data_IF_884171052315
#
_entry.id   IF_884171052315
#
_cell.length_a   1.000
_cell.length_b   1.000
_cell.length_c   1.000
_cell.angle_alpha   90.00
_cell.angle_beta   90.00
_cell.angle_gamma   90.00
#
_symmetry.space_group_name_H-M   'P 1'
#
loop_
_entity.id
_entity.type
_entity.pdbx_description
1 polymer ?
#
# COMPACT_ATOMS: atom_id res chain seq x y z
N UNK A 1 -21.21 -9.16 -0.41
CA UNK A 1 -19.96 -9.96 0.34
C UNK A 1 -19.23 -8.39 1.06
N UNK A 2 -18.67 -8.07 1.37
CA UNK A 2 -18.44 -6.38 1.89
C UNK A 2 -16.72 -6.55 1.59
N UNK A 3 -16.58 -5.72 0.27
CA UNK A 3 -15.11 -5.36 -0.24
C UNK A 3 -14.14 -4.32 0.29
N UNK A 4 -13.33 -4.16 0.47
CA UNK A 4 -12.33 -3.19 0.51
C UNK A 4 -10.92 -2.47 -0.23
N UNK A 5 -10.89 -1.51 -0.57
CA UNK A 5 -9.56 -0.88 -1.10
C UNK A 5 -8.99 -1.20 -0.32
N UNK A 6 -7.80 -0.99 -0.43
CA UNK A 6 -6.14 -0.78 0.36
C UNK A 6 -5.37 -0.62 -0.64
N UNK A 7 -5.15 1.00 -0.42
CA UNK A 7 -4.07 1.80 -0.71
C UNK A 7 -3.03 1.74 -0.15
N UNK A 8 -1.54 1.21 -0.72
CA UNK A 8 -0.70 1.15 -0.41
C UNK A 8 0.25 1.87 -0.49
N UNK A 9 1.15 2.64 0.62
CA UNK A 9 2.36 3.14 0.69
C UNK A 9 2.21 4.66 -0.34
N UNK A 10 1.16 5.27 -0.82
CA UNK A 10 1.07 6.26 -2.02
C UNK A 10 1.78 7.63 -1.43
N UNK A 11 3.08 7.59 -1.29
CA UNK A 11 3.50 8.72 -0.75
C UNK A 11 4.45 9.57 -1.12
N UNK A 12 5.27 10.41 -0.81
CA UNK A 12 5.99 11.87 -1.86
C UNK A 12 7.32 10.62 -2.15
N UNK A 13 7.95 9.85 -0.81
CA UNK A 13 9.33 9.52 -1.11
C UNK A 13 9.24 8.52 -2.02
N UNK A 14 8.28 7.68 -1.94
CA UNK A 14 7.78 6.62 -3.23
C UNK A 14 7.39 6.84 -5.13
N UNK A 15 7.56 7.92 -4.49
CA UNK A 15 7.23 8.61 -6.07
C UNK A 15 8.02 9.45 -6.90
N UNK A 16 8.12 10.67 -8.20
CA UNK A 16 9.17 11.07 -8.10
C UNK A 16 10.07 12.30 -8.13
N UNK A 17 10.90 12.67 -7.74
CA UNK A 17 11.63 13.68 -6.85
C UNK A 17 11.41 13.20 -5.20
N UNK A 18 11.34 11.94 -4.70
CA UNK A 18 11.60 11.27 -3.88
C UNK A 18 12.63 10.71 -3.30
N UNK A 19 13.22 10.68 -2.50
CA UNK A 19 14.39 10.11 -1.91
C UNK A 19 14.58 8.86 -2.23
N UNK A 20 13.27 7.65 -2.40
CA UNK A 20 13.25 6.33 -2.90
C UNK A 20 12.24 6.02 -4.05
N UNK A 21 12.42 6.93 -4.67
CA UNK A 21 11.18 7.18 -6.53
C UNK A 21 11.32 5.54 -7.05
N UNK A 22 10.24 5.49 -7.07
CA UNK A 22 9.65 4.71 -7.96
C UNK A 22 9.12 5.27 -9.73
N UNK A 23 9.41 5.26 -10.57
CA UNK A 23 9.03 5.12 -12.26
C UNK A 23 7.33 5.05 -12.23
N UNK A 24 6.73 6.11 -12.59
CA UNK A 24 5.82 6.03 -12.95
C UNK A 24 4.56 5.85 -11.41
N UNK A 25 5.01 6.26 -10.24
CA UNK A 25 4.11 6.53 -8.87
C UNK A 25 3.54 7.77 -8.69
N UNK A 26 3.90 8.63 -9.07
CA UNK A 26 3.23 9.88 -9.36
C UNK A 26 1.89 9.83 -10.40
N UNK A 27 2.41 9.33 -11.60
CA UNK A 27 1.52 8.71 -12.42
C UNK A 27 0.43 7.60 -11.61
N UNK A 28 0.17 6.76 -11.14
CA UNK A 28 -0.37 5.42 -10.08
C UNK A 28 -1.24 6.44 -9.24
N UNK A 29 -0.12 7.56 -8.24
CA UNK A 29 -1.27 7.78 -7.29
C UNK A 29 -2.46 8.79 -8.36
N UNK A 30 -2.18 9.61 -9.48
CA UNK A 30 -2.94 9.95 -10.15
C UNK A 30 -4.18 9.36 -10.31
N UNK A 31 -3.83 8.02 -10.85
CA UNK A 31 -4.92 7.00 -11.42
C UNK A 31 -6.02 6.89 -10.25
N UNK A 32 -5.86 6.52 -8.93
CA UNK A 32 -5.95 5.72 -8.08
C UNK A 32 -6.59 6.97 -6.98
N UNK A 33 -6.18 8.18 -7.59
CA UNK A 33 -7.21 9.59 -6.88
C UNK A 33 -8.18 9.89 -7.66
N UNK A 34 -7.93 9.16 -9.03
CA UNK A 34 -9.57 9.18 -10.19
C UNK A 34 -10.44 8.39 -9.51
N UNK A 35 -10.30 7.11 -9.30
CA UNK A 35 -10.93 5.72 -8.38
C UNK A 35 -11.43 6.49 -7.41
N UNK A 36 -10.54 7.07 -6.19
CA UNK A 36 -11.34 7.30 -4.79
C UNK A 36 -12.22 8.75 -5.48
N UNK A 37 -11.96 9.60 -6.41
CA UNK A 37 -12.78 10.34 -6.47
C UNK A 37 -14.23 9.67 -7.13
N UNK A 38 -14.66 8.80 -8.20
CA UNK A 38 -15.50 8.11 -8.70
C UNK A 38 -15.90 7.24 -7.49
N UNK A 39 -15.54 6.85 -6.40
CA UNK A 39 -15.93 6.13 -5.62
C UNK A 39 -16.77 7.10 -4.49
N UNK A 40 -16.32 8.28 -4.42
CA UNK A 40 -16.91 9.29 -3.02
C UNK A 40 -18.12 9.84 -3.96
N UNK A 41 -17.90 9.87 -5.30
CA UNK A 41 -19.39 10.28 -6.16
C UNK A 41 -20.53 9.33 -6.22
N UNK A 42 -20.27 8.00 -6.28
CA UNK A 42 -21.03 7.05 -6.63
C UNK A 42 -21.93 7.02 -5.01
N UNK A 43 -23.31 6.41 -5.75
CA UNK A 43 -24.28 6.35 -4.64
C UNK A 43 -23.51 5.09 -3.58
N UNK A 44 -24.09 5.00 -2.39
CA UNK A 44 -24.00 4.06 -1.42
C UNK A 44 -23.86 2.40 -1.96
N UNK A 45 -25.41 2.38 -2.57
CA UNK A 45 -25.53 1.35 -3.22
C UNK A 45 -24.91 0.54 -4.51
N UNK A 46 -24.05 1.22 -5.00
CA UNK A 46 -23.06 1.56 -6.21
C UNK A 46 -21.75 1.63 -6.18
N UNK A 47 -21.44 1.81 -5.14
CA UNK A 47 -19.90 1.98 -4.34
C UNK A 47 -19.01 0.38 -4.87
N UNK A 48 -18.17 -0.20 -5.46
CA UNK A 48 -17.65 -1.65 -5.85
C UNK A 48 -16.57 -1.71 -4.37
N UNK A 49 -16.48 -0.52 -3.53
CA UNK A 49 -16.20 -0.87 -2.04
C UNK A 49 -16.54 -0.20 -1.13
N UNK A 50 -16.84 -1.06 0.15
CA UNK A 50 -17.94 -0.89 1.04
C UNK A 50 -16.54 0.22 2.17
N UNK A 51 -15.27 0.01 1.78
CA UNK A 51 -14.43 0.27 2.63
C UNK A 51 -13.41 1.07 1.87
N UNK A 52 -12.62 2.41 2.35
CA UNK A 52 -11.06 2.21 1.65
C UNK A 52 -10.29 2.80 2.63
N UNK A 53 -8.96 1.84 2.77
CA UNK A 53 -7.82 1.92 3.84
C UNK A 53 -6.70 2.35 2.91
N UNK A 54 -5.82 2.89 3.99
CA UNK A 54 -4.76 2.78 3.57
C UNK A 54 -3.37 2.96 4.61
N UNK A 55 -2.13 2.12 3.53
CA UNK A 55 -0.80 1.96 4.38
C UNK A 55 -0.05 3.26 4.02
N UNK A 56 0.94 2.93 5.06
CA UNK A 56 2.19 4.53 4.99
C UNK A 56 3.33 4.03 5.92
N UNK A 57 4.45 3.95 5.43
CA UNK A 57 5.58 3.88 5.93
C UNK A 57 5.78 4.91 6.71
N UNK A 58 6.40 4.67 8.18
CA UNK A 58 6.18 5.79 9.30
C UNK A 58 7.40 5.27 9.91
N UNK A 59 8.57 5.67 9.58
CA UNK A 59 9.73 5.47 10.18
C UNK A 59 10.01 6.55 10.93
N UNK A 60 10.26 6.20 12.29
CA UNK A 60 11.25 6.97 13.76
C UNK A 60 13.17 6.67 13.28
N UNK A 61 12.75 5.43 13.60
CA UNK A 61 13.96 4.65 13.54
C UNK A 61 13.95 3.33 13.55
N UNK A 62 14.06 2.76 12.38
CA UNK A 62 14.09 1.30 11.56
C UNK A 62 15.04 0.68 12.07
N UNK A 63 16.02 0.87 13.11
CA UNK A 63 17.61 0.46 12.36
C UNK A 63 18.41 0.13 10.76
N UNK A 64 18.59 -1.22 11.21
CA UNK A 64 19.46 -1.76 10.02
C UNK A 64 18.64 -1.58 8.68
N UNK A 65 17.51 -0.98 8.20
CA UNK A 65 16.64 -0.72 7.51
C UNK A 65 16.95 0.19 6.72
N UNK A 66 17.70 1.23 7.53
CA UNK A 66 18.16 2.09 6.92
C UNK A 66 19.71 2.30 6.81
N UNK A 67 20.34 2.73 5.83
CA UNK A 67 21.73 2.59 5.16
C UNK A 67 22.19 3.57 4.61
N UNK A 68 23.73 4.10 5.01
CA UNK A 68 24.07 5.46 3.70
C UNK A 68 24.69 4.40 3.08
N UNK A 69 24.85 3.52 2.50
CA UNK A 69 25.66 2.14 1.76
C UNK A 69 24.57 1.45 1.04
N UNK A 70 22.76 1.97 0.92
CA UNK A 70 22.26 0.52 0.91
C UNK A 70 22.47 -0.53 -0.44
N UNK A 71 22.39 -2.21 0.26
CA UNK A 71 21.88 -3.00 -0.93
C UNK A 71 21.05 -3.11 -1.90
N UNK A 72 19.35 -2.07 -1.78
CA UNK A 72 18.49 -2.19 -2.21
C UNK A 72 18.31 -3.15 -2.37
N UNK A 73 18.12 -4.16 -1.40
CA UNK A 73 17.32 -4.97 -1.35
C UNK A 73 17.02 -5.50 0.13
N UNK A 74 17.80 -5.01 1.21
CA UNK A 74 17.21 -5.42 2.41
C UNK A 74 17.19 -4.12 3.74
N UNK A 75 18.68 -2.92 3.35
CA UNK A 75 18.80 -1.79 3.11
C UNK A 75 18.16 -0.95 2.06
N UNK A 76 17.85 -0.04 2.29
CA UNK A 76 17.67 1.48 1.57
C UNK A 76 17.96 2.80 2.45
N UNK A 77 18.11 4.10 1.42
CA UNK A 77 18.21 5.18 2.14
C UNK A 77 17.14 5.35 3.06
N UNK A 78 17.36 6.93 3.62
CA UNK A 78 16.20 7.10 4.76
C UNK A 78 15.20 7.57 3.83
N UNK A 79 13.80 7.26 3.93
CA UNK A 79 12.64 7.81 3.34
C UNK A 79 11.77 7.52 3.97
N UNK A 80 10.25 7.89 3.93
CA UNK A 80 9.51 8.66 4.77
C UNK A 80 9.60 8.38 6.01
N UNK A 81 10.28 9.34 6.74
CA UNK A 81 10.05 10.07 7.81
C UNK A 81 9.79 10.70 8.72
N UNK A 82 9.12 9.96 9.61
CA UNK A 82 8.37 10.95 10.63
C UNK A 82 8.59 12.82 10.42
N UNK A 83 7.76 13.49 10.73
CA UNK A 83 8.00 14.71 10.49
C UNK A 83 9.05 15.82 9.06
N UNK A 84 9.24 15.02 8.13
CA UNK A 84 9.11 14.79 7.02
C UNK A 84 8.40 15.21 5.73
N UNK A 85 8.31 16.02 4.62
CA UNK A 85 7.11 15.81 3.56
C UNK A 85 7.06 14.39 3.54
N UNK A 86 8.48 13.88 3.00
CA UNK A 86 8.16 12.24 2.63
C UNK A 86 7.51 11.05 3.03
N UNK A 87 6.96 11.52 4.29
CA UNK A 87 5.93 10.37 4.77
C UNK A 87 4.55 11.00 4.17
N UNK A 88 4.40 12.07 4.04
CA UNK A 88 3.05 12.22 3.50
C UNK A 88 2.34 11.65 2.31
N UNK A 89 1.31 11.44 2.13
CA UNK A 89 0.74 10.93 0.91
C UNK A 89 0.98 11.96 -0.25
N UNK A 90 1.50 11.37 -1.29
CA UNK A 90 1.15 12.07 -2.69
C UNK A 90 0.29 13.29 -3.09
N UNK A 91 0.85 14.69 -3.06
CA UNK A 91 -0.06 15.25 -3.85
C UNK A 91 -1.45 14.73 -5.20
N UNK A 92 -1.26 13.96 -5.49
CA UNK A 92 -1.77 12.88 -7.15
C UNK A 92 -2.60 12.35 -6.42
N UNK A 93 -2.77 11.72 -4.80
CA UNK A 93 -3.73 10.99 -4.91
C UNK A 93 -4.52 11.98 -3.49
N UNK A 94 -5.92 12.74 -4.40
CA UNK A 94 -6.81 13.25 -4.47
C UNK A 94 -7.81 12.46 -4.56
N UNK A 95 -8.72 12.94 -3.86
CA UNK A 95 -9.15 12.58 -2.75
C UNK A 95 -8.77 11.22 -1.98
N UNK A 96 -8.57 11.72 -0.01
CA UNK A 96 -7.93 10.70 0.48
C UNK A 96 -9.22 10.64 1.58
N UNK A 97 -10.02 9.73 0.68
CA UNK A 97 -11.25 9.42 1.86
C UNK A 97 -11.30 7.95 2.14
N UNK A 98 -10.14 8.08 3.32
CA UNK A 98 -9.35 6.69 3.90
C UNK A 98 -9.97 6.77 5.26
N UNK A 99 -11.07 5.53 5.32
CA UNK A 99 -11.85 4.75 6.56
C UNK A 99 -10.85 4.36 8.22
N UNK A 100 -9.81 4.31 7.52
CA UNK A 100 -8.62 4.52 8.52
C UNK A 100 -6.93 4.38 7.56
N UNK A 101 -5.62 4.90 8.24
CA UNK A 101 -4.62 4.48 7.87
C UNK A 101 -3.85 4.03 9.04
N UNK A 102 -3.55 2.56 8.35
CA UNK A 102 -2.14 2.43 8.95
C UNK A 102 -0.85 2.23 9.05
N UNK A 103 -0.49 2.60 9.67
CA UNK A 103 1.70 3.09 9.97
C UNK A 103 2.10 2.05 10.23
N UNK A 104 3.28 1.84 9.89
CA UNK A 104 4.11 0.83 9.52
C UNK A 104 5.40 1.26 9.77
N UNK A 105 6.32 0.23 10.42
CA UNK A 105 7.76 0.55 10.00
C UNK A 105 8.56 1.67 10.82
N UNK A 106 7.60 1.90 12.10
CA UNK A 106 8.51 2.70 12.56
C UNK A 106 9.51 2.53 13.65
N UNK A 107 9.83 1.35 13.62
CA UNK A 107 11.35 0.74 14.29
C UNK A 107 11.58 -0.37 14.20
N UNK A 108 11.16 -0.73 12.94
CA UNK A 108 12.05 -2.15 12.27
C UNK A 108 11.37 -2.19 10.67
N UNK A 109 12.12 -2.75 9.76
CA UNK A 109 11.48 -2.94 8.96
C UNK A 109 10.14 -3.75 8.60
N UNK A 110 9.37 -3.20 7.58
CA UNK A 110 8.05 -3.89 7.81
C UNK A 110 7.40 -3.31 6.01
N UNK A 111 6.88 -3.92 5.29
CA UNK A 111 6.38 -4.11 4.04
C UNK A 111 5.13 -4.28 3.92
N UNK A 112 4.84 -5.07 4.48
CA UNK A 112 3.11 -5.57 4.70
C UNK A 112 2.28 -4.48 5.53
N UNK A 113 1.38 -3.96 5.05
CA UNK A 113 0.23 -2.99 5.29
C UNK A 113 -0.44 -3.77 6.81
N UNK A 114 -0.52 -5.47 6.69
CA UNK A 114 -1.04 -6.20 8.26
C UNK A 114 0.15 -5.77 9.48
N UNK A 115 1.64 -5.61 8.74
CA UNK A 115 1.95 -5.02 10.03
C UNK A 115 1.95 -3.69 11.15
N UNK A 116 0.80 -2.91 10.03
CA UNK A 116 0.66 -1.73 10.52
C UNK A 116 -0.71 -1.39 11.49
N UNK A 117 -0.70 -0.48 12.07
CA UNK A 117 -1.58 -0.20 13.12
C UNK A 117 -2.10 1.21 13.09
N UNK A 118 -3.53 1.29 12.89
CA UNK A 118 -4.67 2.72 13.17
C UNK A 118 -3.99 3.24 14.44
N UNK A 119 -4.77 4.72 14.33
CA UNK A 119 -3.89 5.80 15.67
C UNK A 119 -4.89 4.91 16.74
N UNK A 120 -5.76 4.01 17.04
CA UNK A 120 -5.91 3.32 18.08
C UNK A 120 -5.37 2.41 18.45
N UNK A 121 -4.58 1.87 17.61
CA UNK A 121 -3.70 0.57 17.66
C UNK A 121 -3.97 -0.81 17.50
N UNK A 122 -5.23 -0.92 16.30
CA UNK A 122 -6.01 -1.56 15.88
C UNK A 122 -5.26 -1.95 14.59
N UNK A 123 -4.77 -3.45 14.37
CA UNK A 123 -4.15 -3.60 13.32
C UNK A 123 -4.87 -3.81 11.93
N UNK A 124 -4.74 -3.83 10.57
CA UNK A 124 -5.46 -3.82 9.47
C UNK A 124 -6.39 -5.46 9.15
N UNK A 125 -5.94 -6.28 9.55
CA UNK A 125 -6.59 -7.83 9.90
C UNK A 125 -7.74 -7.62 10.47
N UNK A 126 -7.45 -7.07 11.91
CA UNK A 126 -8.73 -6.61 12.74
C UNK A 126 -9.91 -6.01 12.65
N UNK A 127 -9.45 -4.75 12.18
CA UNK A 127 -10.16 -3.89 11.12
C UNK A 127 -11.25 -4.41 10.34
N UNK A 128 -10.39 -4.70 9.12
CA UNK A 128 -11.32 -5.49 8.22
C UNK A 128 -12.41 -6.60 8.71
N UNK A 129 -12.00 -7.27 9.80
CA UNK A 129 -12.14 -8.63 10.30
C UNK A 129 -13.65 -8.05 10.90
N UNK A 130 -13.33 -6.55 11.52
CA UNK A 130 -14.19 -5.87 12.44
C UNK A 130 -15.73 -5.03 11.62
N UNK A 131 -15.03 -5.11 10.19
CA UNK A 131 -16.33 -4.31 9.06
C UNK A 131 -16.87 -5.02 8.47
N UNK A 132 -16.41 -6.71 9.02
CA UNK A 132 -17.32 -7.88 7.74
C UNK A 132 -16.59 -7.93 6.45
N UNK A 133 -15.27 -7.30 6.09
CA UNK A 133 -14.87 -7.44 5.27
C UNK A 133 -14.46 -8.69 4.99
N UNK A 134 -14.77 -9.75 3.53
CA UNK A 134 -14.13 -10.90 3.31
C UNK A 134 -13.34 -10.72 1.81
N UNK A 135 -13.31 -9.30 1.52
CA UNK A 135 -12.46 -9.57 -0.02
C UNK A 135 -11.53 -8.15 0.05
N UNK A 136 -10.48 -8.24 -0.69
CA UNK A 136 -10.12 -6.83 -0.66
C UNK A 136 -8.88 -6.77 -2.15
N UNK A 137 -9.07 -5.54 -2.71
CA UNK A 137 -8.46 -5.01 -4.06
C UNK A 137 -7.49 -4.03 -3.23
N UNK A 138 -5.95 -4.79 -3.90
CA UNK A 138 -4.53 -3.86 -3.13
C UNK A 138 -4.36 -3.39 -4.47
N UNK A 139 -3.89 -1.85 -4.21
CA UNK A 139 -2.85 -1.01 -5.26
C UNK A 139 -1.98 -0.23 -4.74
N UNK A 140 -1.36 0.77 -4.97
CA UNK A 140 -0.14 1.47 -4.69
C UNK A 140 1.09 0.95 -5.24
N UNK A 141 2.00 1.17 -4.11
CA UNK A 141 3.49 1.07 -4.35
C UNK A 141 4.00 0.25 -3.04
N UNK A 142 5.38 -0.38 -3.70
CA UNK A 142 5.67 -0.99 -4.92
C UNK A 142 4.67 -2.37 -5.03
N UNK A 143 5.07 -2.72 -6.21
CA UNK A 143 4.34 -3.74 -6.55
C UNK A 143 5.22 -5.21 -6.25
N UNK A 144 6.28 -4.56 -6.66
CA UNK A 144 7.84 -5.84 -5.91
C UNK A 144 7.48 -6.26 -4.43
N UNK A 145 7.76 -5.80 -3.58
CA UNK A 145 7.61 -5.23 -2.22
C UNK A 145 6.26 -5.00 -1.27
N UNK A 146 5.86 -3.68 -1.37
CA UNK A 146 4.88 -3.25 -0.38
C UNK A 146 3.46 -4.06 -0.92
N UNK A 147 2.73 -3.40 -1.81
CA UNK A 147 1.77 -4.38 -2.27
C UNK A 147 1.99 -6.01 -2.79
N UNK A 148 3.02 -6.37 -2.90
CA UNK A 148 3.05 -8.01 -3.11
C UNK A 148 3.36 -8.51 -1.31
N UNK A 149 3.51 -8.08 -0.46
CA UNK A 149 3.53 -8.35 1.08
C UNK A 149 2.41 -8.39 1.56
N UNK A 150 1.47 -7.34 1.14
CA UNK A 150 0.58 -7.08 1.90
C UNK A 150 -1.20 -7.65 1.04
N UNK A 151 -0.64 -8.34 0.02
CA UNK A 151 -1.35 -9.12 -1.08
C UNK A 151 -1.33 -10.80 -0.37
N UNK A 152 -0.10 -10.72 -0.20
CA UNK A 152 -0.27 -12.38 0.47
C UNK A 152 -0.51 -12.69 1.97
N UNK A 153 0.40 -11.57 2.64
CA UNK A 153 -0.70 -11.63 4.03
C UNK A 153 -2.09 -11.28 3.92
N UNK A 154 -3.12 -10.66 3.27
CA UNK A 154 -4.14 -10.54 3.03
C UNK A 154 -4.78 -12.00 2.81
N UNK A 155 -4.57 -12.83 1.70
CA UNK A 155 -4.65 -14.37 1.29
C UNK A 155 -4.19 -15.02 2.59
N UNK A 156 -3.29 -15.26 3.15
CA UNK A 156 -2.98 -15.56 3.97
C UNK A 156 -3.86 -15.43 5.85
N UNK A 157 -4.52 -14.46 5.34
CA UNK A 157 -5.59 -13.85 6.82
C UNK A 157 -7.08 -14.38 6.35
N UNK A 158 -7.02 -14.74 5.13
CA UNK A 158 -8.34 -15.43 4.58
C UNK A 158 -9.03 -14.65 4.04
N UNK A 159 -8.72 -13.36 3.36
CA UNK A 159 -9.29 -12.40 2.21
C UNK A 159 -9.03 -13.17 0.98
N UNK A 160 -10.48 -13.36 0.25
CA UNK A 160 -10.38 -13.08 -1.52
C UNK A 160 -9.65 -11.80 -1.75
N UNK A 161 -8.48 -12.01 -2.31
CA UNK A 161 -7.24 -10.74 -2.50
C UNK A 161 -7.28 -10.46 -3.86
N UNK A 162 -7.28 -9.74 -4.50
CA UNK A 162 -7.13 -9.25 -5.62
C UNK A 162 -5.80 -7.96 -5.65
N UNK A 163 -5.18 -8.21 -7.27
CA UNK A 163 -4.24 -7.01 -7.24
C UNK A 163 -4.84 -5.61 -7.99
N UNK A 164 -4.69 -4.74 -8.57
CA UNK A 164 -4.79 -4.06 -9.46
C UNK A 164 -3.98 -3.81 -10.02
N UNK A 165 -3.44 -4.04 -10.99
CA UNK A 165 -2.32 -4.38 -11.97
C UNK A 165 -2.30 -2.64 -12.14
N UNK A 166 -3.12 -2.58 -13.43
CA UNK A 166 -2.82 -1.08 -13.73
C UNK A 166 -2.63 0.23 -12.89
N UNK A 167 -2.92 0.56 -11.04
CA UNK A 167 -3.05 0.84 -10.16
C UNK A 167 -1.26 0.41 -9.32
N UNK A 168 -0.62 -0.01 -9.99
CA UNK A 168 0.70 -0.38 -9.14
C UNK A 168 1.91 0.31 -9.86
N UNK A 169 3.02 0.22 -9.53
CA UNK A 169 4.20 1.18 -9.88
C UNK A 169 5.33 0.07 -9.54
N UNK A 170 6.19 -1.21 -10.20
CA UNK A 170 7.24 -1.73 -9.31
C UNK A 170 8.65 -1.22 -9.60
N UNK A 171 9.47 -1.46 -8.59
CA UNK A 171 10.65 -0.55 -8.19
C UNK A 171 11.71 -1.30 -9.78
N UNK A 172 11.70 -2.47 -10.49
CA UNK A 172 12.51 -3.14 -11.39
C UNK A 172 11.44 -4.43 -12.39
N UNK A 173 11.73 -4.13 -13.70
CA UNK A 173 10.67 -4.92 -14.14
C UNK A 173 10.73 -6.30 -13.83
N UNK A 174 12.22 -7.06 -13.80
CA UNK A 174 12.77 -8.14 -13.00
C UNK A 174 11.66 -8.81 -11.78
N UNK A 175 12.14 -7.68 -11.03
CA UNK A 175 11.43 -8.14 -9.85
C UNK A 175 9.66 -7.99 -9.86
N UNK A 176 9.06 -7.16 -10.18
CA UNK A 176 7.76 -6.76 -10.66
C UNK A 176 7.18 -8.13 -10.93
N UNK A 177 7.53 -8.52 -12.05
CA UNK A 177 7.67 -10.12 -13.30
C UNK A 177 7.24 -10.87 -12.06
N UNK A 178 8.73 -11.31 -11.41
CA UNK A 178 8.56 -12.35 -10.46
C UNK A 178 7.28 -12.57 -9.30
N UNK A 179 7.27 -11.24 -8.87
CA UNK A 179 6.10 -10.40 -7.92
C UNK A 179 4.57 -11.13 -7.88
N UNK A 180 4.76 -10.64 -9.23
CA UNK A 180 3.37 -10.75 -10.01
C UNK A 180 3.01 -12.72 -10.07
N UNK A 181 4.38 -13.56 -10.47
CA UNK A 181 3.83 -14.96 -10.48
C UNK A 181 3.69 -15.52 -9.64
N UNK A 182 4.38 -15.09 -8.28
CA UNK A 182 4.14 -15.42 -6.80
C UNK A 182 2.83 -15.10 -6.34
N UNK A 183 2.54 -13.84 -6.88
CA UNK A 183 0.71 -13.64 -6.08
C UNK A 183 -0.05 -14.46 -6.56
N UNK A 184 -0.16 -14.90 -8.10
CA UNK A 184 -0.78 -15.61 -8.93
C UNK A 184 -1.16 -16.98 -8.37
N UNK A 185 0.78 -17.40 -7.80
CA UNK A 185 0.85 -19.01 -7.58
C UNK A 185 0.18 -19.39 -5.95
N UNK A 186 0.20 -17.59 -4.91
CA UNK A 186 -0.01 -17.54 -4.31
C UNK A 186 -1.93 -18.09 -3.63
N UNK A 187 -2.93 -17.52 -5.19
CA UNK A 187 -4.47 -17.72 -5.30
C UNK A 187 -4.72 -16.29 -5.16
N UNK A 188 -3.60 -15.14 -5.21
CA UNK A 188 -4.20 -13.70 -5.65
C UNK A 188 -4.46 -13.32 -7.00
N UNK A 189 -5.71 -12.83 -7.19
CA UNK A 189 -6.05 -12.44 -8.52
C UNK A 189 -5.46 -11.34 -9.35
N UNK A 190 -4.99 -11.04 -10.53
CA UNK A 190 -4.17 -9.86 -11.23
C UNK A 190 -5.43 -9.67 -12.33
N UNK A 191 -5.89 -8.24 -11.60
CA UNK A 191 -6.72 -7.74 -12.22
C UNK A 191 -5.93 -6.27 -12.77
#
# INVERSE_FOLDING_TARGET
>A
MSRALIVVDVQNDFCEGGSLAVSGGADVAFRIGGLLHQWQQADPEDRGYSHVVATRDHHIDPGDHFSDDPDFEHSWPPHCVVGTDGVSFHPNLDPQPFDAIFDKGEHAAAYSGFEGKAQDGTGLADWLRGHGVTSVDVCGIATDYCVRATALDAVRAGFSTAVLTDLTAGVAPASTERALAELEGAGVRLA
#
